data_IF_033037875455
#
_entry.id   IF_033037875455
#
_cell.length_a   1.000
_cell.length_b   1.000
_cell.length_c   1.000
_cell.angle_alpha   90.00
_cell.angle_beta   90.00
_cell.angle_gamma   90.00
#
_symmetry.space_group_name_H-M   'P 1'
#
loop_
_entity.id
_entity.type
_entity.pdbx_description
1 polymer ?
#
# COMPACT_ATOMS: atom_id res chain seq x y z
N UNK A 1 -2.83 -2.67 15.82
CA UNK A 1 -1.69 -2.83 14.54
C UNK A 1 -0.75 -2.50 15.06
N UNK A 2 0.58 -2.48 14.12
CA UNK A 2 1.65 -1.93 13.89
C UNK A 2 1.33 -0.71 12.62
N UNK A 3 1.35 0.11 12.85
CA UNK A 3 1.89 1.09 11.50
C UNK A 3 3.38 1.20 11.21
N UNK A 4 3.29 1.38 9.84
CA UNK A 4 4.74 1.68 8.82
C UNK A 4 5.61 2.72 10.25
N UNK A 5 6.45 2.60 10.11
CA UNK A 5 7.70 3.71 10.81
C UNK A 5 7.45 4.92 10.30
N UNK A 6 8.19 5.98 11.16
CA UNK A 6 8.49 7.35 10.18
C UNK A 6 9.31 7.38 8.78
N UNK A 7 10.04 7.24 8.55
CA UNK A 7 10.65 7.10 7.40
C UNK A 7 9.67 6.73 5.92
N UNK A 8 9.35 5.19 6.59
CA UNK A 8 8.32 4.43 5.56
C UNK A 8 7.15 5.31 5.66
N UNK A 9 6.35 5.95 6.74
CA UNK A 9 5.57 7.13 6.09
C UNK A 9 5.51 8.45 5.59
N UNK A 10 6.46 8.43 5.47
CA UNK A 10 6.76 10.39 4.86
C UNK A 10 6.82 9.20 2.98
N UNK A 11 7.49 8.34 2.83
CA UNK A 11 7.65 7.61 1.42
C UNK A 11 6.59 7.49 0.75
N UNK A 12 5.59 6.64 1.86
CA UNK A 12 4.12 6.53 1.45
C UNK A 12 3.27 7.64 1.40
N UNK A 13 3.12 8.75 2.19
CA UNK A 13 2.64 9.87 1.87
C UNK A 13 3.28 11.07 0.64
N UNK A 14 3.91 10.28 0.23
CA UNK A 14 4.86 11.16 -1.11
C UNK A 14 4.00 10.60 -2.54
N UNK A 15 3.57 8.95 -1.85
CA UNK A 15 3.35 8.28 -2.92
C UNK A 15 1.56 8.60 -3.28
N UNK A 16 1.06 8.67 -2.05
CA UNK A 16 0.12 9.11 -1.96
C UNK A 16 -0.42 10.90 -2.28
N UNK A 17 0.27 11.37 -2.26
CA UNK A 17 0.13 12.56 -2.38
C UNK A 17 -0.66 13.47 -4.21
N UNK A 18 -1.85 14.19 -3.53
CA UNK A 18 -2.22 14.87 -4.54
C UNK A 18 -3.43 13.77 -5.09
N UNK A 19 -4.00 12.47 -4.33
CA UNK A 19 -4.72 11.68 -4.43
C UNK A 19 -5.86 12.01 -2.86
N UNK A 20 -6.88 11.77 -3.41
CA UNK A 20 -7.92 12.34 -2.44
C UNK A 20 -9.68 12.07 -2.34
N UNK A 21 -9.69 11.31 -3.35
CA UNK A 21 -11.09 10.34 -3.43
C UNK A 21 -10.89 9.04 -3.97
N UNK A 22 -11.84 8.21 -3.75
CA UNK A 22 -11.81 6.46 -3.98
C UNK A 22 -12.01 6.74 -6.09
N UNK A 23 -11.34 5.82 -6.23
CA UNK A 23 -10.62 6.07 -8.20
C UNK A 23 -9.01 7.16 -8.16
N UNK A 24 -9.18 7.78 -7.45
CA UNK A 24 -7.51 8.61 -8.11
C UNK A 24 -6.73 7.58 -7.77
N UNK A 25 -5.71 7.86 -9.06
CA UNK A 25 -4.49 6.60 -8.83
C UNK A 25 -3.65 7.61 -9.33
N UNK A 26 -2.55 7.19 -9.77
CA UNK A 26 -1.24 7.42 -10.01
C UNK A 26 -0.03 6.63 -10.35
N UNK A 27 0.83 7.08 -11.41
CA UNK A 27 2.03 5.31 -11.53
C UNK A 27 3.03 6.29 -11.96
N UNK A 28 4.49 6.27 -11.13
CA UNK A 28 5.13 6.65 -10.77
C UNK A 28 6.35 6.01 -11.47
N UNK A 29 7.06 6.22 -12.14
CA UNK A 29 8.59 6.15 -12.83
C UNK A 29 9.56 7.43 -13.45
N UNK A 30 10.03 8.18 -11.74
CA UNK A 30 11.22 8.37 -11.71
C UNK A 30 12.72 8.38 -12.51
N UNK A 31 12.64 6.74 -12.36
CA UNK A 31 13.79 6.15 -12.58
C UNK A 31 13.77 6.03 -14.05
N UNK A 32 12.75 6.55 -14.86
CA UNK A 32 12.87 6.60 -16.52
C UNK A 32 12.66 5.19 -17.14
N UNK A 33 12.32 3.98 -16.47
CA UNK A 33 11.94 2.61 -16.15
C UNK A 33 13.54 1.99 -16.02
N UNK A 34 14.20 2.18 -15.48
CA UNK A 34 15.26 1.59 -14.94
C UNK A 34 14.51 0.41 -13.72
N UNK A 35 13.60 1.22 -13.08
CA UNK A 35 13.36 0.04 -12.22
C UNK A 35 11.57 0.08 -12.42
N UNK A 36 11.26 -1.07 -11.69
CA UNK A 36 9.52 -1.00 -11.87
C UNK A 36 8.57 0.07 -11.82
N UNK A 37 7.59 0.69 -12.53
CA UNK A 37 6.54 2.04 -12.02
C UNK A 37 6.44 1.39 -10.76
N UNK A 38 5.68 2.39 -9.62
CA UNK A 38 4.98 2.10 -8.99
C UNK A 38 3.69 2.55 -8.95
N UNK A 39 2.51 1.96 -9.13
CA UNK A 39 1.25 2.41 -9.45
C UNK A 39 0.41 2.51 -7.56
N UNK A 40 -0.12 3.31 -7.49
CA UNK A 40 -0.94 3.58 -6.42
C UNK A 40 -2.65 4.11 -6.70
N UNK A 41 -3.41 3.43 -6.00
CA UNK A 41 -4.72 3.92 -5.80
C UNK A 41 -5.45 3.95 -4.86
N UNK A 42 -6.28 5.22 -4.51
CA UNK A 42 -7.18 4.79 -3.41
C UNK A 42 -8.44 3.72 -3.88
N UNK A 43 -8.52 2.91 -3.11
CA UNK A 43 -9.66 2.02 -3.55
C UNK A 43 -10.70 1.81 -2.44
N UNK A 44 -10.76 2.34 -1.39
CA UNK A 44 -12.39 2.86 -0.49
C UNK A 44 -12.03 3.82 0.28
N UNK A 45 -13.37 4.66 0.63
CA UNK A 45 -13.32 5.27 1.85
C UNK A 45 -14.01 4.36 3.05
N UNK A 46 -13.51 3.82 4.19
CA UNK A 46 -14.20 3.01 5.12
C UNK A 46 -15.00 4.23 6.31
N UNK A 47 -15.96 5.31 5.50
CA UNK A 47 -16.63 5.66 6.50
C UNK A 47 -17.30 5.61 7.65
N UNK A 48 -17.86 3.95 7.61
CA UNK A 48 -18.41 3.31 8.98
C UNK A 48 -17.42 3.19 10.37
N UNK A 49 -15.86 3.38 9.58
CA UNK A 49 -14.64 2.65 10.55
C UNK A 49 -14.47 4.29 10.93
N UNK A 50 -14.25 5.20 10.23
CA UNK A 50 -13.85 6.63 10.48
C UNK A 50 -13.73 7.61 9.38
N UNK A 51 -14.65 8.95 9.37
CA UNK A 51 -14.66 9.96 8.54
C UNK A 51 -12.84 10.08 8.24
N UNK A 52 -12.58 10.65 7.12
CA UNK A 52 -11.42 10.94 6.41
C UNK A 52 -10.42 9.84 6.57
N UNK A 53 -10.36 8.45 6.64
CA UNK A 53 -9.67 7.19 6.25
C UNK A 53 -9.85 6.88 4.62
N UNK A 54 -8.72 6.11 3.94
CA UNK A 54 -8.59 5.84 3.27
C UNK A 54 -8.28 4.49 2.86
N UNK A 55 -8.50 3.33 1.88
CA UNK A 55 -7.94 2.39 1.78
C UNK A 55 -6.84 2.37 0.06
N UNK A 56 -6.00 1.93 0.42
CA UNK A 56 -4.67 2.90 -1.11
C UNK A 56 -4.31 1.36 -0.76
N UNK A 57 -4.39 0.40 -2.63
CA UNK A 57 -3.29 -0.34 -3.08
C UNK A 57 -2.10 0.60 -3.51
N UNK A 58 -1.11 -0.33 -2.97
CA UNK A 58 0.13 0.07 -3.78
C UNK A 58 0.92 -0.83 -4.40
N UNK A 59 1.34 -1.15 -5.55
CA UNK A 59 1.53 -1.93 -6.42
C UNK A 59 2.77 -1.55 -7.60
N UNK A 60 3.40 -2.92 -7.66
CA UNK A 60 4.10 -3.22 -9.28
C UNK A 60 3.80 -3.95 -10.08
N UNK A 61 3.68 -4.35 -11.14
CA UNK A 61 3.99 -4.81 -11.99
C UNK A 61 4.76 -5.17 -13.20
N UNK A 62 4.85 -6.94 -12.93
CA UNK A 62 6.01 -7.38 -14.10
C UNK A 62 5.27 -8.27 -15.77
N UNK A 63 5.82 -8.11 -16.41
CA UNK A 63 4.92 -8.51 -17.81
C UNK A 63 5.39 -10.31 -17.80
N UNK A 64 4.88 -10.72 -17.79
CA UNK A 64 4.85 -12.59 -18.18
C UNK A 64 3.75 -13.01 -19.23
N UNK A 65 4.19 -13.75 -20.15
CA UNK A 65 3.70 -14.30 -21.06
C UNK A 65 2.55 -12.90 -21.68
N UNK A 66 2.76 -11.94 -21.75
CA UNK A 66 1.82 -10.30 -22.50
C UNK A 66 0.98 -10.07 -21.64
N UNK A 67 0.68 -10.87 -20.06
CA UNK A 67 -0.06 -10.30 -19.34
C UNK A 67 1.14 -9.63 -18.06
N UNK A 68 0.24 -8.48 -17.58
CA UNK A 68 0.66 -7.78 -16.19
C UNK A 68 0.44 -9.00 -15.38
N UNK A 69 1.41 -8.69 -14.29
CA UNK A 69 1.23 -9.74 -12.89
C UNK A 69 1.44 -8.42 -11.83
N UNK A 70 0.89 -9.41 -10.75
CA UNK A 70 1.46 -8.15 -9.86
C UNK A 70 2.61 -8.58 -8.98
N UNK A 71 3.60 -7.82 -8.42
CA UNK A 71 4.69 -8.05 -7.69
C UNK A 71 5.48 -6.65 -6.87
N UNK A 72 5.07 -6.50 -5.57
CA UNK A 72 3.97 -7.51 -5.06
C UNK A 72 2.86 -5.89 -5.24
N UNK A 73 1.20 -6.41 -4.70
CA UNK A 73 0.42 -5.43 -4.21
C UNK A 73 0.41 -5.33 -2.54
N UNK A 74 0.28 -4.37 -2.42
CA UNK A 74 -0.21 -4.30 -0.25
C UNK A 74 -1.12 -3.35 -0.60
N UNK A 75 -2.06 -3.72 0.66
CA UNK A 75 -3.55 -2.43 0.40
C UNK A 75 -3.11 -1.67 1.90
N UNK A 76 -3.56 -0.77 2.56
CA UNK A 76 -2.81 -0.08 3.19
C UNK A 76 -4.53 1.00 3.87
N UNK A 77 -4.45 1.10 4.92
CA UNK A 77 -5.33 1.99 5.40
C UNK A 77 -4.35 3.17 6.18
N UNK A 78 -5.12 4.51 5.54
CA UNK A 78 -3.97 5.31 5.90
C UNK A 78 -5.50 6.28 6.62
N UNK A 79 -5.04 6.88 8.08
CA UNK A 79 -5.87 7.25 8.66
C UNK A 79 -6.19 8.52 8.78
N UNK A 80 -7.11 9.96 8.85
CA UNK A 80 -6.42 10.96 8.96
C UNK A 80 -5.82 11.96 9.53
N UNK A 81 -4.81 11.24 10.53
CA UNK A 81 -3.69 11.83 11.19
C UNK A 81 -2.72 11.00 10.40
N UNK A 82 -2.74 11.00 9.22
CA UNK A 82 -1.61 10.23 8.27
C UNK A 82 -0.65 8.99 9.01
N UNK A 83 -1.27 8.18 9.35
CA UNK A 83 -1.08 7.19 10.43
C UNK A 83 -1.46 5.86 9.27
N UNK A 84 -0.26 4.78 8.86
CA UNK A 84 -0.34 3.91 7.73
C UNK A 84 -0.44 2.39 8.50
N UNK A 85 -1.38 1.93 7.95
CA UNK A 85 -1.26 -0.03 8.63
C UNK A 85 -1.37 -0.42 7.21
N UNK A 86 -0.65 -1.39 7.11
CA UNK A 86 -0.56 -2.53 6.20
C UNK A 86 -1.86 -3.45 6.42
N UNK A 87 -2.86 -3.79 5.16
CA UNK A 87 -3.99 -5.03 5.18
C UNK A 87 -3.84 -5.76 4.62
N UNK A 88 -3.43 -6.07 3.38
CA UNK A 88 -3.52 -7.40 2.54
C UNK A 88 -2.47 -7.21 1.72
N UNK A 89 -1.63 -8.57 1.23
CA UNK A 89 -0.48 -8.67 0.37
C UNK A 89 -0.72 -9.24 -0.62
N UNK A 90 -0.29 -9.64 -2.01
CA UNK A 90 -0.77 -9.58 -3.19
C UNK A 90 0.72 -10.23 -3.79
N UNK A 91 0.87 -11.27 -4.29
CA UNK A 91 1.80 -11.68 -5.12
C UNK A 91 1.08 -12.69 -6.25
N UNK A 92 0.98 -11.70 -7.75
CA UNK A 92 1.00 -12.70 -8.75
C UNK A 92 0.00 -13.94 -8.51
N UNK A 93 -1.30 -14.30 -7.95
CA UNK A 93 -1.88 -15.01 -8.02
C UNK A 93 -1.10 -16.41 -6.96
N UNK A 94 0.07 -16.32 -6.18
CA UNK A 94 0.93 -16.99 -6.05
C UNK A 94 0.27 -17.36 -4.51
N UNK A 95 0.65 -15.70 -3.96
CA UNK A 95 0.26 -15.55 -2.48
C UNK A 95 -0.96 -14.23 -2.50
N UNK A 96 -2.00 -14.89 -1.86
CA UNK A 96 -2.88 -13.23 -0.99
C UNK A 96 -2.92 -13.68 0.80
N UNK A 97 -2.63 -12.71 1.59
CA UNK A 97 -2.61 -12.48 3.00
C UNK A 97 -3.75 -11.68 3.31
N UNK A 98 -4.57 -11.78 4.22
CA UNK A 98 -5.18 -10.92 4.92
C UNK A 98 -4.58 -10.83 6.18
N UNK A 99 -3.97 -9.56 6.50
CA UNK A 99 -3.15 -9.52 7.85
C UNK A 99 -4.21 -8.70 8.48
N UNK A 100 -5.10 -7.47 8.25
CA UNK A 100 -5.95 -6.97 8.55
C UNK A 100 -7.30 -7.02 7.34
N UNK A 101 -8.46 -6.43 8.04
CA UNK A 101 -9.28 -6.31 7.52
C UNK A 101 -10.50 -5.49 8.15
N UNK A 102 -11.26 -4.62 7.55
CA UNK A 102 -12.44 -3.32 7.92
C UNK A 102 -13.86 -4.03 7.33
N UNK A 103 -14.23 -4.47 9.20
CA UNK A 103 -15.76 -5.27 8.44
C UNK A 103 -16.70 -4.46 9.76
N UNK A 104 -17.93 -3.79 9.26
CA UNK A 104 -19.13 -3.34 9.87
C UNK A 104 -18.12 -2.40 11.02
N UNK A 105 -17.63 -1.63 10.40
CA UNK A 105 -16.64 -0.56 11.19
C UNK A 105 -16.03 -1.26 12.04
N UNK A 106 -15.59 -2.44 12.10
CA UNK A 106 -14.30 -2.63 13.25
C UNK A 106 -13.34 -2.97 12.48
N UNK A 107 -11.63 -3.06 13.40
CA UNK A 107 -10.86 -3.87 12.87
C UNK A 107 -10.12 -5.28 13.16
N UNK A 108 -10.47 -5.91 12.35
CA UNK A 108 -10.23 -7.69 12.46
C UNK A 108 -8.91 -7.86 12.08
N UNK A 109 -7.88 -8.72 12.63
CA UNK A 109 -6.42 -8.42 12.30
C UNK A 109 -5.81 -9.63 13.00
N UNK A 110 -4.80 -10.52 12.22
CA UNK A 110 -4.10 -11.09 12.64
C UNK A 110 -2.81 -11.14 13.50
N UNK A 111 -2.35 -10.57 14.55
CA UNK A 111 -1.42 -9.81 15.48
C UNK A 111 0.17 -10.31 14.55
N UNK A 112 0.30 -11.45 14.60
CA UNK A 112 1.50 -12.22 14.04
C UNK A 112 1.81 -11.88 12.42
N UNK A 113 0.53 -12.00 11.46
CA UNK A 113 0.87 -11.32 10.03
C UNK A 113 0.73 -10.06 9.62
N UNK A 114 -0.09 -9.28 10.51
CA UNK A 114 0.11 -7.94 10.78
C UNK A 114 1.42 -7.21 11.44
N UNK A 115 1.98 -7.86 12.02
CA UNK A 115 2.97 -7.08 12.47
C UNK A 115 4.20 -7.53 11.07
N UNK A 116 4.36 -8.55 10.60
CA UNK A 116 5.71 -9.16 10.06
C UNK A 116 5.09 -8.51 8.61
N UNK A 117 4.09 -8.47 8.29
CA UNK A 117 3.29 -7.35 6.95
C UNK A 117 4.11 -5.72 7.04
N UNK A 118 4.12 -5.54 8.16
CA UNK A 118 4.08 -4.10 8.78
C UNK A 118 5.95 -3.85 8.64
N UNK A 119 6.69 -4.75 8.80
CA UNK A 119 7.98 -5.23 9.13
C UNK A 119 8.24 -4.91 7.63
N UNK A 120 8.35 -5.69 6.93
CA UNK A 120 8.15 -6.03 4.97
C UNK A 120 7.97 -4.66 4.85
N UNK A 121 6.77 -3.98 4.92
CA UNK A 121 6.62 -2.67 4.18
C UNK A 121 7.33 -1.45 4.60
N UNK A 122 8.03 -1.31 5.47
CA UNK A 122 8.68 -0.87 6.29
C UNK A 122 10.06 -0.79 5.07
N UNK A 123 10.57 -2.19 5.02
CA UNK A 123 11.76 -1.88 4.27
C UNK A 123 11.14 -1.85 2.66
N UNK A 124 10.40 -2.42 2.33
CA UNK A 124 9.83 -1.77 1.26
C UNK A 124 10.10 -0.70 0.56
N UNK A 125 9.02 -0.03 1.36
CA UNK A 125 9.31 1.98 1.76
C UNK A 125 10.37 2.29 1.37
N UNK A 126 11.29 1.43 1.86
CA UNK A 126 12.61 2.12 1.98
C UNK A 126 13.63 2.08 0.17
N UNK A 127 13.09 0.58 -0.16
CA UNK A 127 13.44 0.38 -1.58
C UNK A 127 12.98 1.18 -2.54
N UNK A 128 11.26 1.78 -2.60
CA UNK A 128 10.84 2.34 -3.23
C UNK A 128 10.80 3.73 -3.49
N UNK A 129 11.59 4.76 -1.95
CA UNK A 129 12.20 5.62 -2.10
C UNK A 129 13.38 5.97 -2.73
N UNK A 130 14.26 4.61 -2.53
CA UNK A 130 15.58 4.93 -3.64
C UNK A 130 15.53 4.16 -5.22
N UNK A 131 14.15 3.48 -5.47
CA UNK A 131 14.13 3.24 -6.47
C UNK A 131 13.82 4.44 -7.74
N UNK A 132 12.65 5.50 -6.66
CA UNK A 132 12.01 6.45 -7.16
C UNK A 132 12.66 7.76 -7.07
N UNK A 133 14.09 7.73 -6.51
CA UNK A 133 14.34 9.10 -5.84
C UNK A 133 13.76 10.22 -5.44
N UNK A 134 13.16 9.70 -4.31
CA UNK A 134 12.40 10.70 -3.02
C UNK A 134 13.29 11.54 -1.92
#
# INVERSE_FOLDING_TARGET
MRSLNQKATKTFLKLVDGLDHVGANKKIDNAAGAFMPVCVEIIAEPSQFRNGCFVVAVTHYYESNGDLVTDPEVTFLVTAEKTVFPLTFEQGGVCYRVAAKIENGKIMFDKAAQRDLALFCNDWMANIAEQQDF
#
